data_IF_998631858240
#
_entry.id   IF_998631858240
#
_cell.length_a   1.000
_cell.length_b   1.000
_cell.length_c   1.000
_cell.angle_alpha   90.00
_cell.angle_beta   90.00
_cell.angle_gamma   90.00
#
_symmetry.space_group_name_H-M   'P 1'
#
loop_
_entity.id
_entity.type
_entity.pdbx_description
1 polymer ?
#
# COMPACT_ATOMS: atom_id res chain seq x y z
N UNK A 1 12.12 -10.58 -2.45
CA UNK A 1 12.93 -10.42 -1.66
C UNK A 1 13.92 -9.61 -1.46
N UNK A 2 14.99 -9.56 -0.25
CA UNK A 2 15.59 -8.52 -0.16
C UNK A 2 16.57 -8.49 -1.66
N UNK A 3 17.00 -9.66 -2.29
CA UNK A 3 18.07 -9.93 -3.34
C UNK A 3 17.59 -9.63 -4.33
N UNK A 4 16.15 -8.92 -4.29
CA UNK A 4 15.71 -8.35 -5.76
C UNK A 4 15.37 -6.72 -5.76
N UNK A 5 15.81 -6.54 -4.68
CA UNK A 5 15.61 -5.21 -4.28
C UNK A 5 16.26 -3.91 -3.46
N UNK A 6 16.95 -5.31 -2.58
CA UNK A 6 17.41 -5.74 -1.85
C UNK A 6 17.19 -4.63 -0.25
N UNK A 7 16.82 -3.60 -0.53
CA UNK A 7 17.02 -2.27 0.59
C UNK A 7 15.57 -2.09 0.76
N UNK A 8 15.31 -2.64 1.94
CA UNK A 8 13.98 -2.06 2.34
C UNK A 8 13.62 -0.77 2.60
N UNK A 9 14.35 -0.42 3.47
CA UNK A 9 14.52 1.31 3.48
C UNK A 9 14.09 2.23 2.39
N UNK A 10 15.35 1.88 1.12
CA UNK A 10 15.03 2.67 0.69
C UNK A 10 14.19 2.68 -0.51
N UNK A 11 13.37 1.31 -0.42
CA UNK A 11 11.69 1.26 -1.03
C UNK A 11 11.05 2.08 0.10
N UNK A 12 11.26 1.91 1.24
CA UNK A 12 10.46 2.86 1.98
C UNK A 12 10.16 4.12 1.61
N UNK A 13 11.55 4.95 1.13
CA UNK A 13 11.56 6.51 0.88
C UNK A 13 11.01 6.90 -0.33
N UNK A 14 10.97 5.26 -1.60
CA UNK A 14 10.39 5.52 -2.35
C UNK A 14 9.03 5.56 -2.63
N UNK A 15 8.76 4.89 -1.79
CA UNK A 15 7.46 4.77 -1.84
C UNK A 15 6.69 6.29 -1.05
N UNK A 16 7.20 6.57 0.33
CA UNK A 16 6.58 8.06 0.47
C UNK A 16 7.38 8.78 0.03
N UNK A 17 8.32 9.23 -0.35
CA UNK A 17 7.86 10.48 -1.63
C UNK A 17 7.49 10.12 -2.61
N UNK A 18 6.91 9.02 -3.30
CA UNK A 18 5.99 8.92 -4.06
C UNK A 18 4.23 9.32 -3.86
N UNK A 19 4.44 9.27 -2.90
CA UNK A 19 2.63 9.57 -1.52
C UNK A 19 2.82 10.70 -1.47
N UNK A 20 3.89 11.69 -0.86
CA UNK A 20 4.09 13.23 -0.84
C UNK A 20 3.57 13.51 -1.66
N UNK A 21 3.83 13.22 -3.25
CA UNK A 21 3.02 14.22 -4.65
C UNK A 21 2.04 14.84 -3.91
N UNK A 22 0.99 13.38 -4.00
CA UNK A 22 -0.24 13.37 -3.70
C UNK A 22 -0.86 13.94 -2.51
N UNK A 23 0.16 13.95 -1.48
CA UNK A 23 -0.55 14.20 -0.21
C UNK A 23 -1.07 12.99 0.32
N UNK A 24 -0.89 11.30 -0.62
CA UNK A 24 -1.33 10.09 -0.05
C UNK A 24 -2.86 9.76 -0.57
N UNK A 25 -3.70 11.52 -1.48
CA UNK A 25 -4.67 11.02 -2.31
C UNK A 25 -4.45 10.10 -3.19
N UNK A 26 -4.11 9.52 -4.18
CA UNK A 26 -3.51 8.52 -4.88
C UNK A 26 -3.11 7.12 -4.44
N UNK A 27 -4.64 6.73 -4.57
CA UNK A 27 -4.48 5.33 -3.34
C UNK A 27 -3.92 3.95 -3.70
N UNK A 28 -3.31 4.26 -4.54
CA UNK A 28 -2.32 3.15 -5.66
C UNK A 28 -0.94 3.19 -4.97
N UNK A 29 -0.79 4.45 -4.37
CA UNK A 29 0.96 4.33 -4.15
C UNK A 29 0.52 3.60 -3.08
N UNK A 30 -0.57 4.04 -1.80
CA UNK A 30 -0.52 3.46 -0.38
C UNK A 30 -0.53 2.18 -0.74
N UNK A 31 -1.07 1.53 -1.18
CA UNK A 31 -1.38 0.09 -1.48
C UNK A 31 -0.55 -0.61 -1.84
N UNK A 32 0.29 -0.08 -2.80
CA UNK A 32 1.36 -1.00 -3.15
C UNK A 32 2.66 -0.96 -2.21
N UNK A 33 2.81 0.57 -1.71
CA UNK A 33 3.25 0.39 0.03
C UNK A 33 3.13 -0.74 1.43
N UNK A 34 1.70 -0.73 1.30
CA UNK A 34 1.38 -1.46 2.32
C UNK A 34 1.66 -3.44 1.56
N UNK A 35 1.15 -3.35 0.70
CA UNK A 35 1.61 -4.70 0.40
C UNK A 35 2.71 -5.13 0.00
N UNK A 36 3.65 -4.43 -0.44
CA UNK A 36 5.42 -4.91 -0.60
C UNK A 36 6.06 -4.43 0.14
N UNK A 37 6.08 -3.33 0.96
CA UNK A 37 6.82 -2.89 1.94
C UNK A 37 7.00 -3.63 3.38
N UNK A 38 5.66 -4.08 3.21
CA UNK A 38 5.37 -4.82 5.00
C UNK A 38 5.59 -6.16 5.05
N UNK A 39 5.35 -6.64 3.88
CA UNK A 39 5.95 -7.71 3.62
C UNK A 39 7.72 -8.21 3.53
N UNK A 40 7.95 -6.99 3.38
CA UNK A 40 9.76 -7.36 3.02
C UNK A 40 10.50 -6.90 4.23
N UNK A 41 9.41 -6.29 5.31
CA UNK A 41 9.78 -6.45 6.43
C UNK A 41 9.08 -7.46 7.99
N UNK A 42 8.37 -8.20 7.27
CA UNK A 42 7.53 -9.28 7.95
C UNK A 42 6.83 -8.38 9.05
N UNK A 43 6.24 -6.85 8.90
CA UNK A 43 5.97 -6.54 9.00
C UNK A 43 3.84 -6.40 9.13
N UNK A 44 3.42 -7.70 10.00
CA UNK A 44 1.94 -8.00 9.17
C UNK A 44 1.06 -6.35 10.01
N UNK A 45 1.45 -5.96 10.96
CA UNK A 45 0.37 -4.99 11.45
C UNK A 45 0.63 -3.90 10.71
N UNK A 46 1.78 -3.35 9.99
CA UNK A 46 1.49 -2.19 9.18
C UNK A 46 1.18 -2.65 8.00
N UNK A 47 1.20 -4.15 7.82
CA UNK A 47 0.67 -4.15 6.35
C UNK A 47 -1.09 -4.22 6.57
N UNK A 48 -1.62 -4.68 7.12
CA UNK A 48 -3.25 -4.64 7.61
C UNK A 48 -3.33 -3.22 7.73
N UNK A 49 -2.86 -2.52 9.03
CA UNK A 49 -2.91 -1.09 9.01
C UNK A 49 -3.31 -0.62 7.78
N UNK A 50 -2.15 -0.09 6.85
CA UNK A 50 -2.27 0.28 5.65
C UNK A 50 -3.27 0.00 4.53
N UNK A 51 -3.46 -1.41 4.23
CA UNK A 51 -4.42 -1.52 3.63
C UNK A 51 -5.67 -0.96 3.72
N UNK A 52 -5.77 -1.18 5.58
CA UNK A 52 -7.32 -0.93 6.26
C UNK A 52 -7.33 0.52 5.83
N UNK A 53 -6.94 1.31 6.13
CA UNK A 53 -6.43 3.27 5.62
C UNK A 53 -7.02 3.43 4.22
N UNK A 54 -6.51 2.57 2.80
CA UNK A 54 -6.34 2.69 1.94
C UNK A 54 -8.25 2.19 1.82
N UNK A 55 -8.71 1.54 2.39
CA UNK A 55 -10.18 0.77 2.02
C UNK A 55 -11.37 2.00 2.81
N UNK A 56 -10.50 2.50 3.66
CA UNK A 56 -11.37 3.46 4.62
C UNK A 56 -11.41 5.17 3.75
N UNK A 57 -10.03 5.48 3.21
CA UNK A 57 -10.18 6.69 2.55
C UNK A 57 -11.07 7.00 1.02
N UNK A 58 -11.97 7.73 1.46
CA UNK A 58 -13.17 8.17 0.56
C UNK A 58 -12.20 7.86 -1.28
N UNK A 59 -12.88 7.40 -2.47
CA UNK A 59 -12.27 7.40 -3.71
C UNK A 59 -11.74 8.09 -4.05
N UNK A 60 -12.70 9.10 -3.61
CA UNK A 60 -12.86 10.80 -4.06
C UNK A 60 -12.31 11.85 -3.90
N UNK A 61 -11.58 11.23 -2.98
CA UNK A 61 -10.06 12.34 -2.09
C UNK A 61 -9.87 12.96 -3.21
N UNK A 62 -9.48 12.42 -4.35
CA UNK A 62 -8.72 12.98 -5.40
C UNK A 62 -9.37 12.75 -6.43
N UNK A 63 -10.05 13.99 -7.19
CA UNK A 63 -10.64 14.23 -8.12
C UNK A 63 -10.07 13.63 -9.52
N UNK A 64 -10.56 13.06 -10.49
CA UNK A 64 -10.20 12.97 -11.38
C UNK A 64 -9.20 11.21 -11.69
N UNK A 65 -8.93 11.05 -9.94
CA UNK A 65 -8.54 9.50 -9.89
C UNK A 65 -8.95 8.18 -9.42
N UNK A 66 -11.06 9.06 -9.28
CA UNK A 66 -11.68 8.09 -8.44
C UNK A 66 -11.73 6.73 -8.83
N UNK A 67 -11.99 5.96 -10.24
CA UNK A 67 -11.50 4.73 -10.77
C UNK A 67 -10.35 4.35 -10.41
N UNK A 68 -9.31 5.47 -10.06
CA UNK A 68 -7.89 4.40 -9.77
C UNK A 68 -7.92 4.49 -8.54
N UNK A 69 -8.85 4.68 -7.89
CA UNK A 69 -8.63 4.63 -6.12
C UNK A 69 -9.44 3.37 -5.64
N UNK A 70 -10.56 3.71 -6.46
CA UNK A 70 -11.75 2.52 -6.18
C UNK A 70 -11.00 0.86 -6.99
N UNK A 71 -9.87 1.00 -7.53
CA UNK A 71 -9.17 -0.17 -7.82
C UNK A 71 -8.44 -1.09 -6.86
N UNK A 72 -7.93 0.43 -6.56
CA UNK A 72 -6.81 0.31 -5.63
C UNK A 72 -7.55 -0.56 -4.37
N UNK A 73 -8.59 0.62 -3.64
CA UNK A 73 -9.35 -0.38 -2.43
C UNK A 73 -9.93 -1.70 -3.39
N UNK A 74 -10.47 -2.21 -4.19
CA UNK A 74 -10.75 -3.54 -4.50
C UNK A 74 -9.39 -4.41 -4.33
N UNK A 75 -8.06 -4.09 -5.01
CA UNK A 75 -7.36 -4.64 -4.49
C UNK A 75 -6.62 -4.82 -3.10
N UNK A 76 -6.93 -3.85 -2.12
CA UNK A 76 -6.23 -3.58 -0.64
C UNK A 76 -7.30 -4.64 0.26
N UNK A 77 -8.82 -4.65 -0.28
CA UNK A 77 -9.32 -5.58 0.14
C UNK A 77 -8.98 -6.79 -0.33
N UNK A 78 -8.50 -7.50 -1.35
CA UNK A 78 -8.16 -9.24 -1.65
C UNK A 78 -6.52 -9.05 -0.60
N UNK A 79 -5.73 -7.79 -0.92
CA UNK A 79 -4.63 -8.53 0.00
C UNK A 79 -4.88 -8.59 1.46
N UNK A 80 -5.69 -7.67 1.95
CA UNK A 80 -6.07 -8.33 3.16
C UNK A 80 -6.30 -9.65 3.87
N UNK A 81 -7.20 -10.23 2.77
CA UNK A 81 -7.59 -11.31 3.05
C UNK A 81 -6.36 -12.48 2.38
N UNK A 82 -5.74 -12.28 2.23
CA UNK A 82 -4.53 -12.81 1.44
C UNK A 82 -3.58 -12.95 2.61
N UNK A 83 -3.81 -12.23 3.69
CA UNK A 83 -2.31 -11.48 4.89
C UNK A 83 -2.23 -12.98 5.13
N UNK A 84 -2.71 -13.90 6.10
CA UNK A 84 -2.05 -15.44 6.45
C UNK A 84 -1.30 -15.78 5.62
N UNK A 85 -1.35 -15.79 4.17
CA UNK A 85 -0.05 -16.45 3.02
C UNK A 85 1.13 -15.77 3.27
N UNK A 86 1.27 -14.29 3.53
CA UNK A 86 2.45 -13.98 3.53
C UNK A 86 3.37 -13.94 4.73
N UNK A 87 2.71 -13.81 5.76
CA UNK A 87 3.05 -13.97 7.73
C UNK A 87 2.36 -15.04 8.24
N UNK A 88 3.34 -15.51 9.06
CA UNK A 88 3.33 -16.51 9.98
C UNK A 88 2.64 -16.51 11.47
#
# INVERSE_FOLDING_TARGET
PKQLGGDPEAAKKGFEDGMAVTDGRYLMGKALYGYYYFRAIDDREGYLRTLQEVIDTPANVMPGQRLANELAQIRAKRWLTEADDYFE
#
